data_IF_639543378904
#
_entry.id   IF_639543378904
#
_cell.length_a   1.000
_cell.length_b   1.000
_cell.length_c   1.000
_cell.angle_alpha   90.00
_cell.angle_beta   90.00
_cell.angle_gamma   90.00
#
_symmetry.space_group_name_H-M   'P 1'
#
loop_
_entity.id
_entity.type
_entity.pdbx_description
1 polymer ?
#
# COMPACT_ATOMS: atom_id res chain seq x y z
N UNK A 1 66.96 29.57 -5.46
CA UNK A 1 66.01 28.41 -5.04
C UNK A 1 64.75 29.21 -4.28
N UNK A 2 64.17 28.29 -5.27
CA UNK A 2 62.49 29.44 -4.84
C UNK A 2 61.81 27.88 -4.66
N UNK A 3 61.54 28.05 -3.25
CA UNK A 3 60.18 26.97 -2.77
C UNK A 3 59.11 26.25 -3.73
N UNK A 4 58.74 25.80 -4.15
CA UNK A 4 57.40 25.20 -4.98
C UNK A 4 56.25 24.99 -4.15
N UNK A 5 55.30 26.22 -4.39
CA UNK A 5 54.03 25.96 -3.54
C UNK A 5 53.49 24.32 -4.08
N UNK A 6 53.13 23.64 -3.74
CA UNK A 6 52.29 22.61 -3.90
C UNK A 6 50.98 23.00 -3.69
N UNK A 7 49.79 23.22 -4.76
CA UNK A 7 48.54 23.38 -4.64
C UNK A 7 47.75 21.92 -4.58
N UNK A 8 48.04 21.63 -3.52
CA UNK A 8 47.11 20.48 -2.72
C UNK A 8 45.40 20.59 -3.35
N UNK A 9 44.99 20.08 -4.21
CA UNK A 9 43.42 20.77 -4.92
C UNK A 9 42.54 19.36 -4.13
N UNK A 10 42.23 19.61 -2.96
CA UNK A 10 41.23 18.87 -2.36
C UNK A 10 39.99 18.79 -3.26
N UNK A 11 39.87 17.95 -4.42
CA UNK A 11 38.44 17.58 -4.90
C UNK A 11 38.11 16.83 -3.37
N UNK A 12 36.97 17.42 -2.37
CA UNK A 12 35.85 16.81 -1.93
C UNK A 12 34.84 17.44 -2.81
N UNK A 13 34.79 15.95 -3.54
CA UNK A 13 33.45 16.15 -3.99
C UNK A 13 32.62 14.68 -3.22
N UNK A 14 32.08 15.76 -2.30
CA UNK A 14 30.97 15.14 -1.09
C UNK A 14 30.07 14.80 -2.70
N UNK A 15 29.98 13.11 -1.62
CA UNK A 15 28.86 12.06 -1.91
C UNK A 15 27.61 12.98 -1.45
N UNK A 16 26.92 13.48 -2.01
CA UNK A 16 25.52 14.19 -1.42
C UNK A 16 24.66 12.83 -1.24
N UNK A 17 24.67 12.56 -0.55
CA UNK A 17 23.45 11.84 -0.22
C UNK A 17 22.10 11.80 0.02
N UNK A 18 21.83 12.00 -0.92
CA UNK A 18 20.02 11.96 -1.39
C UNK A 18 19.48 10.90 -0.95
N UNK A 19 18.52 11.21 0.26
CA UNK A 19 18.12 10.18 0.69
C UNK A 19 16.95 9.74 -0.35
N UNK A 20 17.55 7.84 0.03
CA UNK A 20 16.51 6.79 -0.73
C UNK A 20 15.08 7.48 -0.56
N UNK A 21 14.16 7.24 -1.75
CA UNK A 21 12.97 7.83 -1.50
C UNK A 21 12.33 6.18 -2.03
N UNK A 22 11.30 5.65 -0.98
CA UNK A 22 10.39 4.53 -1.51
C UNK A 22 9.29 4.80 -1.82
N UNK A 23 8.72 5.72 -2.22
CA UNK A 23 7.26 6.18 -2.49
C UNK A 23 7.43 7.41 -3.53
N UNK A 24 6.77 7.31 -4.48
CA UNK A 24 5.85 7.80 -5.55
C UNK A 24 5.64 9.10 -5.60
N UNK A 25 5.75 10.59 -5.06
CA UNK A 25 5.25 11.17 -4.46
C UNK A 25 4.73 12.23 -5.39
N UNK A 26 5.30 12.04 -6.72
CA UNK A 26 5.19 13.33 -7.86
C UNK A 26 3.83 12.93 -8.37
N UNK A 27 2.68 14.11 -8.55
CA UNK A 27 1.63 14.35 -9.21
C UNK A 27 1.83 14.01 -10.38
N UNK A 28 1.03 13.39 -11.60
CA UNK A 28 0.87 13.21 -12.36
C UNK A 28 1.70 12.02 -12.96
N UNK A 29 2.58 11.02 -12.32
CA UNK A 29 3.22 9.97 -12.06
C UNK A 29 2.00 8.58 -12.55
N UNK A 30 2.23 8.00 -13.51
CA UNK A 30 1.37 6.94 -13.58
C UNK A 30 2.12 5.58 -14.31
N UNK A 31 1.97 4.51 -13.28
CA UNK A 31 2.33 2.86 -13.57
C UNK A 31 1.04 2.19 -13.95
N UNK A 32 1.57 0.80 -14.95
CA UNK A 32 0.62 -0.08 -14.91
C UNK A 32 1.43 -1.15 -14.12
N UNK A 33 0.24 -2.19 -13.74
CA UNK A 33 1.12 -3.61 -13.04
C UNK A 33 -0.08 -4.39 -13.54
N UNK A 34 0.97 -5.58 -13.67
CA UNK A 34 0.39 -6.83 -14.60
C UNK A 34 0.45 -8.32 -13.58
N UNK A 35 -0.81 -8.76 -13.95
CA UNK A 35 -1.22 -9.91 -13.08
C UNK A 35 -0.33 -11.16 -13.82
N UNK A 36 0.29 -11.62 -13.31
CA UNK A 36 1.42 -12.74 -13.75
C UNK A 36 0.47 -13.76 -14.69
N UNK A 37 -0.91 -14.33 -14.29
CA UNK A 37 -1.32 -15.41 -15.02
C UNK A 37 -2.17 -15.18 -15.55
N UNK A 38 -3.08 -14.10 -15.86
CA UNK A 38 -4.33 -13.46 -16.59
C UNK A 38 -3.57 -12.78 -17.11
N UNK A 39 -2.38 -11.83 -17.32
CA UNK A 39 -1.95 -10.89 -17.75
C UNK A 39 -2.86 -9.09 -18.21
N UNK A 40 -4.13 -9.35 -17.28
CA UNK A 40 -5.20 -8.39 -16.78
C UNK A 40 -3.91 -6.78 -15.88
N UNK A 41 -5.01 -5.82 -16.37
CA UNK A 41 -3.93 -4.74 -16.13
C UNK A 41 -4.79 -3.72 -14.94
N UNK A 42 -3.60 -3.37 -14.02
CA UNK A 42 -4.20 -2.63 -13.11
C UNK A 42 -3.41 -1.13 -13.00
N UNK A 43 -4.00 0.14 -13.09
CA UNK A 43 -3.54 1.72 -13.54
C UNK A 43 -3.61 2.28 -12.07
N UNK A 44 -2.25 3.01 -11.96
CA UNK A 44 -2.03 3.62 -10.53
C UNK A 44 -1.87 4.82 -11.23
N UNK A 45 -2.51 5.69 -10.45
CA UNK A 45 -1.62 7.60 -10.96
C UNK A 45 -1.61 8.33 -9.62
N UNK A 46 -0.31 9.00 -9.44
CA UNK A 46 -0.63 9.90 -8.14
C UNK A 46 -1.38 11.08 -8.88
N UNK A 47 -2.41 11.29 -8.02
CA UNK A 47 -3.39 12.58 -8.07
C UNK A 47 -2.95 13.38 -6.88
N UNK A 48 -3.50 14.69 -7.43
CA UNK A 48 -3.83 15.46 -5.87
C UNK A 48 -4.57 14.90 -5.29
N UNK A 49 -4.67 14.98 -4.36
CA UNK A 49 -5.87 15.08 -3.04
C UNK A 49 -7.12 15.56 -3.04
N UNK A 50 -8.39 15.51 -3.08
CA UNK A 50 -9.30 16.17 -3.35
C UNK A 50 -9.56 17.18 -2.56
N UNK A 51 -9.75 17.15 -1.45
CA UNK A 51 -9.68 18.32 -0.36
C UNK A 51 -8.40 17.99 0.48
N UNK A 52 -7.12 18.20 0.64
CA UNK A 52 -6.55 17.89 1.71
C UNK A 52 -5.94 19.51 2.54
N UNK A 53 -5.89 19.60 3.49
CA UNK A 53 -5.51 20.68 4.40
C UNK A 53 -3.78 20.38 4.70
N UNK A 54 -3.25 19.10 3.97
CA UNK A 54 -1.95 18.99 4.01
C UNK A 54 -1.23 19.18 2.27
N UNK A 55 0.11 19.86 2.69
CA UNK A 55 0.58 20.52 1.24
C UNK A 55 1.47 19.00 1.38
N UNK A 56 1.66 18.04 1.74
CA UNK A 56 2.50 16.59 1.21
C UNK A 56 1.72 15.09 1.91
N UNK A 57 0.42 15.75 1.35
CA UNK A 57 -0.77 14.54 1.30
C UNK A 57 -0.71 14.29 -0.72
N UNK A 58 -0.44 13.00 -0.79
CA UNK A 58 -0.95 12.99 -2.53
C UNK A 58 -2.37 11.48 -2.26
N UNK A 59 -3.14 11.23 -3.29
CA UNK A 59 -3.85 10.27 -3.62
C UNK A 59 -3.08 9.19 -4.77
N UNK A 60 -3.13 8.20 -4.37
CA UNK A 60 -3.16 7.11 -5.09
C UNK A 60 -4.38 6.59 -5.81
N UNK A 61 -4.71 7.19 -7.22
CA UNK A 61 -5.82 6.50 -7.53
C UNK A 61 -5.47 5.20 -8.26
N UNK A 62 -6.33 4.36 -7.85
CA UNK A 62 -5.80 2.77 -8.77
C UNK A 62 -7.05 2.66 -9.24
N UNK A 63 -7.37 2.03 -10.17
CA UNK A 63 -8.25 1.94 -11.50
C UNK A 63 -8.21 0.31 -12.30
N UNK A 64 -9.42 -0.38 -12.42
CA UNK A 64 -9.06 -1.53 -13.03
C UNK A 64 -10.41 -1.75 -13.80
N UNK A 65 -10.10 -3.04 -15.52
CA UNK A 65 -11.79 -2.36 -16.26
C UNK A 65 -11.82 -4.18 -15.91
N UNK A 66 -11.59 -5.06 -15.61
CA UNK A 66 -11.40 -6.33 -15.97
C UNK A 66 -11.80 -6.93 -14.07
N UNK A 67 -12.85 -7.50 -14.10
CA UNK A 67 -13.42 -8.03 -12.62
C UNK A 67 -12.35 -8.95 -11.78
N UNK A 68 -11.56 -9.60 -12.67
CA UNK A 68 -10.51 -10.35 -11.98
C UNK A 68 -9.44 -9.93 -11.54
N UNK A 69 -9.09 -8.29 -12.35
CA UNK A 69 -7.78 -7.46 -12.00
C UNK A 69 -7.81 -7.49 -10.63
N UNK A 70 -6.12 -7.89 -9.92
CA UNK A 70 -6.50 -6.38 -8.55
C UNK A 70 -6.50 -4.73 -8.56
N UNK A 71 -7.43 -4.97 -7.89
CA UNK A 71 -7.79 -4.67 -6.58
C UNK A 71 -9.24 -5.62 -6.23
N UNK A 72 -9.98 -6.36 -5.59
CA UNK A 72 -11.60 -6.30 -5.21
C UNK A 72 -11.59 -7.72 -6.23
N UNK A 73 -11.19 -8.93 -5.92
CA UNK A 73 -11.88 -9.49 -7.37
C UNK A 73 -13.84 -9.54 -7.18
N UNK A 74 -14.24 -9.91 -8.78
CA UNK A 74 -15.49 -10.04 -8.75
C UNK A 74 -16.42 -8.52 -9.29
N UNK A 75 -15.46 -7.27 -9.47
CA UNK A 75 -16.08 -6.26 -9.84
C UNK A 75 -15.10 -5.48 -10.76
N UNK A 76 -15.58 -5.56 -11.73
CA UNK A 76 -15.18 -4.72 -13.13
C UNK A 76 -15.32 -3.17 -12.94
N UNK A 77 -14.39 -2.34 -13.22
CA UNK A 77 -14.19 -0.96 -12.95
C UNK A 77 -14.16 -0.09 -11.73
N UNK A 78 -13.77 -1.27 -11.17
CA UNK A 78 -14.05 -0.75 -9.40
C UNK A 78 -12.55 0.53 -9.63
N UNK A 79 -12.44 1.37 -8.74
CA UNK A 79 -11.83 2.41 -8.42
C UNK A 79 -11.37 2.88 -7.18
N UNK A 80 -10.08 2.86 -6.62
CA UNK A 80 -10.21 3.46 -5.13
C UNK A 80 -8.61 4.41 -5.23
N UNK A 81 -9.22 5.33 -4.22
CA UNK A 81 -8.74 6.51 -4.03
C UNK A 81 -7.94 6.09 -2.77
N UNK A 82 -6.78 6.34 -2.72
CA UNK A 82 -5.72 5.91 -1.66
C UNK A 82 -5.01 7.53 -0.61
N UNK A 83 -5.09 7.96 -0.05
CA UNK A 83 -5.22 8.98 0.41
C UNK A 83 -3.70 8.81 1.76
N UNK A 84 -2.64 9.51 0.59
CA UNK A 84 -1.52 9.42 1.40
C UNK A 84 -0.63 10.26 1.98
N UNK A 85 0.09 10.49 3.17
CA UNK A 85 0.40 11.68 3.85
C UNK A 85 1.82 11.50 4.15
N UNK A 86 2.97 12.42 3.92
CA UNK A 86 4.09 12.28 5.08
C UNK A 86 4.00 12.52 6.12
N UNK A 87 4.44 12.23 6.88
CA UNK A 87 4.65 12.90 8.36
C UNK A 87 6.13 13.34 8.96
N UNK A 88 5.86 13.82 9.49
CA UNK A 88 7.33 14.62 9.53
C UNK A 88 8.81 14.03 9.92
N UNK A 89 8.60 12.93 10.42
CA UNK A 89 9.54 11.82 10.24
C UNK A 89 9.99 10.96 8.82
N UNK A 90 9.15 11.64 7.85
CA UNK A 90 9.19 11.11 6.52
C UNK A 90 8.85 9.73 6.52
N UNK A 91 8.05 9.51 7.06
CA UNK A 91 7.17 7.73 7.27
C UNK A 91 6.00 8.23 5.79
N UNK A 92 5.83 7.53 4.92
CA UNK A 92 4.60 7.40 4.32
C UNK A 92 3.33 6.48 5.29
N UNK A 93 2.23 7.48 5.14
CA UNK A 93 1.06 6.37 6.06
C UNK A 93 -0.32 6.69 5.49
N UNK A 94 -0.95 5.72 5.09
CA UNK A 94 -2.59 6.20 4.71
C UNK A 94 -3.41 7.53 5.40
N UNK A 95 -4.02 7.90 4.84
CA UNK A 95 -4.78 9.05 5.85
C UNK A 95 -6.13 8.89 6.05
N UNK A 96 -6.75 7.91 4.25
CA UNK A 96 -8.03 7.42 4.36
C UNK A 96 -7.75 6.31 2.87
N UNK A 97 -9.02 5.85 2.62
CA UNK A 97 -9.37 5.29 1.34
C UNK A 97 -10.38 5.48 1.18
N UNK A 98 -10.87 5.25 -0.03
CA UNK A 98 -12.34 5.71 -0.62
C UNK A 98 -12.49 4.43 -1.58
N UNK A 99 -13.13 3.49 -1.88
CA UNK A 99 -13.02 2.62 -2.73
C UNK A 99 -14.76 2.87 -3.36
N UNK A 100 -14.66 3.13 -4.62
CA UNK A 100 -16.07 3.31 -5.25
C UNK A 100 -16.15 1.88 -6.35
N UNK A 101 -17.51 1.18 -5.73
CA UNK A 101 -17.85 0.08 -6.69
C UNK A 101 -18.85 0.63 -7.79
N UNK A 102 -18.30 0.53 -9.13
CA UNK A 102 -19.47 0.94 -9.92
C UNK A 102 -20.75 0.07 -9.86
N UNK A 103 -22.25 0.14 -9.76
CA UNK A 103 -23.04 -0.87 -9.79
C UNK A 103 -23.86 -0.21 -10.91
N UNK A 104 -25.38 -0.69 -10.88
CA UNK A 104 -26.36 0.11 -11.37
C UNK A 104 -27.02 1.04 -10.38
N UNK A 105 -26.37 0.63 -9.35
CA UNK A 105 -27.79 1.22 -7.91
C UNK A 105 -26.65 1.09 -6.59
N UNK A 106 -25.76 1.03 -6.46
CA UNK A 106 -25.40 0.63 -4.81
C UNK A 106 -23.67 1.02 -4.97
N UNK A 107 -23.53 2.48 -4.87
CA UNK A 107 -22.38 2.95 -4.31
C UNK A 107 -21.89 2.42 -3.08
N UNK A 108 -21.11 1.28 -2.85
CA UNK A 108 -20.62 1.10 -2.04
C UNK A 108 -18.95 1.38 -1.54
N UNK A 109 -19.22 2.49 -0.55
CA UNK A 109 -18.06 3.57 0.06
C UNK A 109 -17.44 2.92 1.42
N UNK A 110 -16.56 2.21 0.97
CA UNK A 110 -15.37 2.04 2.78
C UNK A 110 -14.49 3.05 2.49
N UNK A 111 -15.12 3.69 3.66
CA UNK A 111 -13.94 4.84 4.08
C UNK A 111 -13.43 4.37 5.26
N UNK A 112 -12.40 4.42 5.54
CA UNK A 112 -11.31 3.87 6.09
C UNK A 112 -10.38 5.63 6.67
N UNK A 113 -10.24 5.63 7.66
CA UNK A 113 -9.33 6.90 8.34
C UNK A 113 -8.72 6.38 9.39
N UNK A 114 -7.07 6.71 9.04
CA UNK A 114 -6.26 5.93 9.85
C UNK A 114 -5.50 6.53 10.60
N UNK A 115 -5.56 6.10 11.86
CA UNK A 115 -4.53 6.92 13.24
C UNK A 115 -3.03 6.99 12.22
N UNK A 116 -2.19 7.61 13.25
CA UNK A 116 -0.52 7.82 12.76
C UNK A 116 0.44 6.80 12.63
N UNK A 117 0.00 5.42 13.14
CA UNK A 117 0.66 4.16 12.34
C UNK A 117 0.01 3.02 11.59
N UNK A 118 -1.09 3.22 11.69
CA UNK A 118 -2.30 2.40 10.78
C UNK A 118 -1.84 2.10 9.38
N UNK A 119 -1.49 1.05 8.51
CA UNK A 119 -1.14 1.40 7.50
C UNK A 119 0.51 1.76 6.82
N UNK A 120 1.03 1.33 7.53
CA UNK A 120 2.32 1.95 7.12
C UNK A 120 3.14 1.80 5.65
N UNK A 121 2.93 2.65 4.85
CA UNK A 121 2.99 2.07 3.27
C UNK A 121 4.71 1.99 3.42
N UNK A 122 5.37 3.43 3.77
CA UNK A 122 7.18 3.10 3.92
C UNK A 122 7.50 3.56 5.07
N UNK A 123 8.44 3.16 5.90
CA UNK A 123 8.80 4.06 6.80
C UNK A 123 10.08 4.47 7.05
N UNK A 124 10.34 5.23 7.88
CA UNK A 124 11.26 6.40 7.66
C UNK A 124 13.02 5.74 7.10
N UNK A 125 12.86 6.67 6.52
CA UNK A 125 14.40 6.07 6.17
C UNK A 125 15.75 5.69 6.99
N UNK A 126 16.35 4.71 6.69
CA UNK A 126 17.31 3.76 7.47
C UNK A 126 16.67 3.19 8.56
N UNK A 127 15.26 2.90 8.66
CA UNK A 127 14.45 2.36 9.40
C UNK A 127 14.67 0.65 9.67
N UNK A 128 14.87 0.28 10.73
CA UNK A 128 14.81 -0.98 10.55
C UNK A 128 14.58 -2.10 10.41
N UNK A 129 14.14 -3.08 10.04
CA UNK A 129 12.91 -4.17 9.47
C UNK A 129 12.31 -4.46 11.31
N UNK A 130 11.05 -4.62 11.26
CA UNK A 130 10.31 -4.67 12.32
C UNK A 130 8.98 -4.64 11.89
N UNK A 131 7.78 -4.71 13.29
CA UNK A 131 6.62 -5.07 13.12
C UNK A 131 6.33 -3.30 13.80
N UNK A 132 5.74 -2.81 12.91
CA UNK A 132 5.27 -1.61 13.00
C UNK A 132 3.42 -1.90 13.22
N UNK A 133 2.27 -0.87 14.22
CA UNK A 133 1.29 -1.11 14.12
C UNK A 133 0.64 0.35 14.78
N UNK A 134 -0.88 -0.14 14.29
CA UNK A 134 -1.72 1.55 14.49
C UNK A 134 -3.34 0.84 14.49
N UNK A 135 -4.54 1.41 14.66
CA UNK A 135 -5.52 1.54 14.16
C UNK A 135 -6.32 2.54 12.98
N UNK A 136 -6.70 1.79 12.42
CA UNK A 136 -8.17 2.47 11.41
C UNK A 136 -9.31 2.35 11.68
N UNK A 137 -10.09 3.30 11.64
CA UNK A 137 -11.71 3.22 12.06
C UNK A 137 -12.31 3.16 10.73
N UNK A 138 -13.31 1.99 10.35
CA UNK A 138 -13.97 1.64 9.21
C UNK A 138 -14.87 2.11 9.50
N UNK A 139 -15.61 2.89 7.91
CA UNK A 139 -16.91 2.79 8.00
C UNK A 139 -17.53 2.31 6.39
N UNK A 140 -18.09 1.37 6.85
CA UNK A 140 -19.24 0.24 5.71
C UNK A 140 -20.08 0.96 5.80
N UNK A 141 -20.42 1.49 4.50
CA UNK A 141 -21.60 2.36 3.27
C UNK A 141 -21.71 0.98 2.91
N UNK A 142 -23.12 0.35 2.73
CA UNK A 142 -23.90 -0.23 1.84
C UNK A 142 -25.07 0.71 1.66
N UNK A 143 -24.95 0.97 0.49
CA UNK A 143 -26.40 1.86 -0.24
C UNK A 143 -26.24 3.36 -0.56
N UNK A 144 -27.42 3.83 -1.40
CA UNK A 144 -27.26 5.18 -1.73
C UNK A 144 -27.87 6.11 -0.24
N UNK A 145 -28.06 5.38 0.97
CA UNK A 145 -28.55 5.71 2.04
C UNK A 145 -27.65 5.58 3.25
N UNK A 146 -27.44 6.87 4.11
CA UNK A 146 -26.68 7.53 5.14
C UNK A 146 -25.73 6.10 5.85
N UNK A 147 -24.62 6.34 5.99
CA UNK A 147 -23.96 4.91 6.06
C UNK A 147 -24.17 5.02 8.00
N UNK A 148 -24.77 4.25 8.57
CA UNK A 148 -24.89 4.11 9.94
C UNK A 148 -23.55 4.48 10.66
N UNK A 149 -22.75 4.95 11.16
CA UNK A 149 -22.25 5.16 11.67
C UNK A 149 -21.51 4.36 12.86
N UNK A 150 -21.37 2.99 11.99
CA UNK A 150 -21.03 1.99 13.09
C UNK A 150 -19.18 1.76 12.80
N UNK A 151 -18.48 2.53 13.39
CA UNK A 151 -16.97 2.76 13.64
C UNK A 151 -16.57 1.37 13.90
N UNK A 152 -16.48 0.50 13.25
CA UNK A 152 -15.26 -1.23 13.51
C UNK A 152 -13.47 -0.26 13.84
N UNK A 153 -13.32 -0.40 14.92
CA UNK A 153 -11.84 -0.25 15.04
C UNK A 153 -11.07 -1.37 14.41
N UNK A 154 -10.27 -1.36 13.57
CA UNK A 154 -9.15 -2.40 12.49
C UNK A 154 -8.04 -2.44 12.70
N UNK A 155 -7.18 -3.31 13.29
CA UNK A 155 -5.79 -3.23 13.73
C UNK A 155 -4.86 -3.46 12.47
N UNK A 156 -3.86 -2.52 11.90
CA UNK A 156 -3.31 -2.78 10.93
C UNK A 156 -1.54 -3.15 11.74
N UNK A 157 -1.12 -4.32 10.72
CA UNK A 157 0.40 -4.49 11.44
C UNK A 157 1.09 -4.55 10.12
N UNK A 158 2.14 -3.62 9.86
CA UNK A 158 3.44 -3.66 9.11
C UNK A 158 4.32 -3.80 9.35
N UNK A 159 4.11 -5.12 8.65
CA UNK A 159 5.88 -5.55 8.63
C UNK A 159 7.03 -5.33 8.23
N UNK A 160 8.02 -4.65 8.25
CA UNK A 160 8.83 -4.01 7.30
C UNK A 160 10.53 -5.30 7.16
N UNK A 161 10.85 -5.60 6.16
CA UNK A 161 11.70 -6.12 5.50
C UNK A 161 12.13 -5.43 4.25
N UNK A 162 13.86 -5.98 4.07
CA UNK A 162 14.48 -5.87 2.78
C UNK A 162 14.91 -6.37 2.31
N UNK A 163 14.00 -7.15 1.29
CA UNK A 163 14.45 -8.56 0.67
C UNK A 163 14.93 -8.37 -1.00
N UNK A 164 15.36 -8.84 -1.72
CA UNK A 164 15.79 -8.25 -2.96
C UNK A 164 14.57 -9.14 -4.32
N UNK A 165 14.10 -8.38 -5.05
CA UNK A 165 12.95 -8.45 -6.21
C UNK A 165 13.30 -8.41 -7.50
N UNK A 166 13.12 -9.49 -8.63
CA UNK A 166 13.01 -9.44 -9.70
C UNK A 166 12.30 -9.25 -10.19
N UNK A 167 11.33 -8.07 -10.82
CA UNK A 167 11.09 -7.48 -11.34
C UNK A 167 10.75 -6.97 -12.92
N UNK A 168 10.07 -6.89 -14.19
CA UNK A 168 10.30 -6.13 -15.28
C UNK A 168 10.70 -5.30 -15.20
N UNK A 169 9.93 -4.04 -14.02
CA UNK A 169 10.49 -2.92 -14.09
C UNK A 169 11.81 -2.41 -13.16
N UNK A 170 12.34 -3.74 -12.34
CA UNK A 170 13.40 -3.54 -11.20
C UNK A 170 14.08 -4.63 -10.64
N UNK A 171 15.19 -4.80 -10.64
CA UNK A 171 15.61 -5.75 -9.98
C UNK A 171 16.63 -5.42 -9.11
N UNK A 172 16.38 -5.99 -7.84
CA UNK A 172 17.46 -5.49 -6.51
C UNK A 172 16.75 -5.29 -5.10
N UNK A 173 17.42 -4.80 -4.13
CA UNK A 173 16.79 -4.98 -2.75
C UNK A 173 15.87 -3.60 -3.39
N UNK A 174 14.61 -4.40 -2.28
CA UNK A 174 13.11 -3.73 -2.02
C UNK A 174 13.22 -3.64 -1.13
N UNK A 175 12.24 -2.73 -0.48
CA UNK A 175 11.47 -2.74 0.70
C UNK A 175 10.00 -3.09 0.71
N UNK A 176 10.31 -3.90 1.45
CA UNK A 176 8.89 -5.15 1.47
C UNK A 176 8.13 -4.43 2.99
N UNK A 177 6.64 -4.06 2.44
CA UNK A 177 5.91 -3.65 3.66
C UNK A 177 5.27 -5.16 3.14
N UNK A 178 4.64 -6.03 4.37
CA UNK A 178 4.04 -7.26 4.61
C UNK A 178 2.38 -5.79 5.72
N UNK A 179 1.55 -5.97 5.04
CA UNK A 179 0.39 -5.63 5.40
C UNK A 179 -0.12 -6.41 6.04
N UNK A 180 -1.00 -6.69 7.51
CA UNK A 180 -1.77 -7.68 7.88
C UNK A 180 -3.09 -6.57 8.48
N UNK A 181 -4.12 -7.32 7.88
CA UNK A 181 -5.54 -6.33 8.15
C UNK A 181 -6.40 -6.70 9.02
N UNK A 182 -6.86 -6.84 10.28
CA UNK A 182 -7.25 -7.42 11.42
C UNK A 182 -7.60 -6.96 11.97
N UNK A 183 -9.12 -7.62 11.96
CA UNK A 183 -10.38 -7.08 12.47
C UNK A 183 -10.38 -7.28 13.67
N UNK A 184 -10.46 -5.91 14.86
CA UNK A 184 -10.32 -6.22 16.31
C UNK A 184 -11.50 -6.64 17.04
N UNK A 185 -11.65 -7.03 18.68
CA UNK A 185 -10.25 -7.16 19.00
C UNK A 185 -9.70 -8.80 18.69
N UNK A 186 -8.10 -9.05 18.29
CA UNK A 186 -7.21 -9.70 18.01
C UNK A 186 -6.51 -9.30 19.66
N UNK A 187 -6.17 -10.50 19.79
CA UNK A 187 -5.10 -10.65 20.98
C UNK A 187 -4.00 -10.69 20.06
N UNK A 188 -3.11 -9.19 20.60
CA UNK A 188 -1.87 -9.47 19.39
C UNK A 188 -1.00 -10.91 19.68
N UNK A 189 -0.97 -11.85 20.95
CA UNK A 189 -0.85 -13.26 20.58
C UNK A 189 -0.92 -14.39 19.13
N UNK A 190 -2.49 -13.59 19.22
CA UNK A 190 -2.94 -14.36 17.19
C UNK A 190 -2.58 -13.48 16.15
N UNK A 191 -1.96 -12.59 16.24
CA UNK A 191 -1.25 -11.68 15.07
C UNK A 191 -0.59 -12.68 14.20
N UNK A 192 0.20 -13.43 14.48
CA UNK A 192 0.49 -14.66 13.85
C UNK A 192 -0.39 -15.86 13.46
N UNK A 193 -1.42 -15.64 13.45
CA UNK A 193 -2.50 -16.46 13.14
C UNK A 193 -3.15 -15.87 11.92
N UNK A 194 -2.33 -16.50 10.49
CA UNK A 194 -2.87 -15.88 9.28
C UNK A 194 -4.52 -15.96 8.95
N UNK A 195 -4.87 -16.84 9.52
CA UNK A 195 -6.53 -17.13 9.61
C UNK A 195 -7.42 -15.71 9.92
N UNK A 196 -6.85 -14.71 10.76
CA UNK A 196 -7.75 -14.08 11.07
C UNK A 196 -7.66 -12.40 10.78
N UNK A 197 -6.68 -12.27 9.37
CA UNK A 197 -6.38 -11.22 9.11
C UNK A 197 -6.03 -11.21 7.81
N UNK A 198 -6.85 -9.84 6.97
CA UNK A 198 -6.14 -10.08 5.07
C UNK A 198 -4.95 -9.94 5.42
N UNK A 199 -3.89 -9.78 4.37
CA UNK A 199 -2.64 -9.83 4.26
C UNK A 199 -2.41 -9.90 2.47
N UNK A 200 -1.32 -8.65 2.73
CA UNK A 200 -0.73 -8.08 1.47
C UNK A 200 0.76 -8.11 1.29
N UNK A 201 1.44 -8.28 -0.01
CA UNK A 201 3.04 -8.06 0.63
C UNK A 201 3.20 -6.98 -0.50
N UNK A 202 3.67 -5.86 -0.28
CA UNK A 202 3.78 -4.74 -1.20
C UNK A 202 5.09 -4.25 -1.29
N UNK A 203 5.89 -4.56 -2.18
CA UNK A 203 7.34 -4.17 -2.67
C UNK A 203 7.87 -2.54 -3.11
N UNK A 204 8.29 -2.07 -2.94
CA UNK A 204 8.76 -0.66 -3.40
C UNK A 204 10.38 -0.45 -3.26
N UNK A 205 10.45 -0.04 -4.71
CA UNK A 205 12.17 -0.39 -5.30
C UNK A 205 12.40 1.40 -4.73
N UNK A 206 13.98 1.57 -4.51
CA UNK A 206 14.35 2.68 -4.51
C UNK A 206 14.17 3.43 -5.19
N UNK A 207 13.80 4.40 -5.60
CA UNK A 207 13.69 5.77 -6.13
C UNK A 207 12.62 5.42 -7.97
N UNK A 208 11.90 4.49 -7.21
CA UNK A 208 10.98 3.97 -8.48
C UNK A 208 9.43 4.04 -7.88
N UNK A 209 9.09 3.26 -6.48
CA UNK A 209 8.14 3.27 -6.20
C UNK A 209 7.60 1.60 -5.80
N UNK A 210 6.49 1.62 -5.69
CA UNK A 210 5.85 0.65 -6.05
C UNK A 210 6.06 -0.16 -7.22
N UNK A 211 6.48 -1.83 -7.10
CA UNK A 211 6.93 -3.07 -8.30
C UNK A 211 6.34 -3.95 -8.05
N UNK A 212 5.85 -4.22 -7.02
CA UNK A 212 5.04 -5.53 -6.66
C UNK A 212 4.13 -5.65 -5.61
N UNK A 213 2.76 -5.98 -6.01
CA UNK A 213 1.93 -6.48 -4.85
C UNK A 213 2.01 -8.29 -5.41
N UNK A 214 1.82 -9.02 -4.41
CA UNK A 214 1.51 -10.26 -3.78
C UNK A 214 0.51 -10.19 -3.28
N UNK A 215 -0.30 -10.28 -3.74
CA UNK A 215 -1.93 -10.33 -2.54
C UNK A 215 -1.77 -12.12 -2.26
N UNK A 216 -1.26 -12.36 -0.55
CA UNK A 216 -1.35 -13.51 -0.34
C UNK A 216 -2.83 -14.01 0.57
N UNK A 217 -3.90 -13.30 0.44
CA UNK A 217 -5.21 -14.01 0.77
C UNK A 217 -4.96 -15.45 1.52
N UNK A 218 -4.30 -15.29 2.42
CA UNK A 218 -4.62 -16.71 3.48
C UNK A 218 -6.14 -16.48 4.24
N UNK A 219 -7.10 -17.70 3.24
CA UNK A 219 -8.54 -17.77 3.69
C UNK A 219 -8.60 -17.41 5.05
N UNK A 220 -9.36 -16.47 5.96
CA UNK A 220 -10.43 -15.66 6.77
C UNK A 220 -10.88 -16.96 6.30
N UNK A 221 -10.68 -18.17 7.44
CA UNK A 221 -12.11 -18.86 7.59
C UNK A 221 -13.19 -18.31 7.78
N UNK A 222 -13.94 -18.71 6.74
CA UNK A 222 -15.63 -17.84 6.68
C UNK A 222 -16.03 -17.63 8.17
N UNK A 223 -16.23 -16.45 8.69
CA UNK A 223 -17.15 -16.72 10.02
C UNK A 223 -17.30 -17.58 10.31
N UNK A 224 -17.63 -18.21 11.88
CA UNK A 224 -18.43 -19.36 11.84
C UNK A 224 -19.94 -19.42 11.91
N UNK A 225 -20.77 -18.43 11.43
CA UNK A 225 -21.63 -18.40 10.76
C UNK A 225 -21.91 -18.91 9.09
N UNK A 226 -20.90 -18.76 8.65
CA UNK A 226 -20.80 -19.58 7.22
C UNK A 226 -21.18 -20.83 6.53
N UNK A 227 -21.54 -21.09 5.75
CA UNK A 227 -22.41 -22.19 5.57
C UNK A 227 -21.20 -23.76 5.52
N UNK A 228 -21.05 -24.25 6.10
CA UNK A 228 -20.53 -25.64 6.04
C UNK A 228 -19.88 -25.56 4.88
N UNK A 229 -18.37 -25.67 4.36
CA UNK A 229 -18.31 -25.98 2.27
C UNK A 229 -18.22 -24.66 1.48
N UNK A 230 -18.48 -23.44 2.06
CA UNK A 230 -17.50 -22.30 1.60
C UNK A 230 -16.57 -22.28 0.46
N UNK A 231 -15.98 -22.73 -0.49
CA UNK A 231 -14.90 -22.57 -0.88
C UNK A 231 -14.02 -20.96 -0.40
N UNK A 232 -12.99 -21.07 -0.49
CA UNK A 232 -12.04 -19.68 -0.13
C UNK A 232 -12.25 -19.17 -1.16
N UNK A 233 -12.27 -18.06 -1.32
CA UNK A 233 -12.35 -16.93 -2.29
C UNK A 233 -10.49 -17.15 -2.76
N UNK A 234 -10.42 -17.61 -4.38
CA UNK A 234 -9.42 -17.53 -5.00
C UNK A 234 -8.28 -16.49 -4.46
N UNK A 235 -6.87 -16.99 -4.46
CA UNK A 235 -6.01 -15.88 -3.98
C UNK A 235 -5.83 -15.49 -5.37
N UNK A 236 -5.96 -14.01 -5.53
CA UNK A 236 -5.35 -13.18 -6.82
C UNK A 236 -4.30 -13.40 -7.26
N UNK A 237 -3.52 -13.81 -8.48
CA UNK A 237 -2.09 -13.53 -9.19
C UNK A 237 -1.36 -12.41 -8.19
N UNK A 238 -0.24 -12.54 -8.02
CA UNK A 238 1.00 -11.49 -8.17
C UNK A 238 0.58 -10.61 -9.18
N UNK A 239 0.64 -9.08 -9.20
CA UNK A 239 0.85 -8.05 -9.88
C UNK A 239 1.82 -7.26 -10.09
N UNK A 240 2.82 -7.48 -11.18
CA UNK A 240 4.26 -6.65 -11.69
C UNK A 240 4.57 -5.25 -12.27
N UNK A 241 4.90 -4.62 -11.62
CA UNK A 241 5.17 -2.77 -12.95
C UNK A 241 5.70 -3.18 -13.78
N UNK A 242 5.48 -2.88 -15.09
CA UNK A 242 6.01 -3.19 -16.34
C UNK A 242 6.64 -1.90 -17.46
N UNK A 243 6.14 -0.99 -16.50
CA UNK A 243 6.54 1.03 -17.01
C UNK A 243 7.11 1.61 -15.86
#
# INVERSE_FOLDING_TARGET
>A
MKPLLAMLCLLLSGCGNTPITYFPSKIGQKWDMVADETGDITHFEIVPPPTSDHADSVNIHITKTQARAYWQNGTPGAELWWGMRQLSDRRWVADYSIANFDPPNLMRFDYLHFDSNSYMVVPPPNAPAGDYYGYSQDTWCAGNSYCPTSWVKVMWLSRISYPTVDTPAYKGPALLNEEYECAQPIDLSEINNPLKCAHELWYFAPDIGLVEIAPKWEAVPCDPNCPPGTPPPPIPPAIRRIN
#
